data_IF_702828897373
#
_entry.id   IF_702828897373
#
_cell.length_a   1.000
_cell.length_b   1.000
_cell.length_c   1.000
_cell.angle_alpha   90.00
_cell.angle_beta   90.00
_cell.angle_gamma   90.00
#
_symmetry.space_group_name_H-M   'P 1'
#
loop_
_entity.id
_entity.type
_entity.pdbx_description
1 polymer ?
#
# COMPACT_ATOMS: atom_id res chain seq x y z
N UNK A 1 5.36 10.76 -11.72
CA UNK A 1 6.65 11.65 -12.67
C UNK A 1 6.06 12.83 -12.94
N UNK A 2 5.16 12.54 -13.69
CA UNK A 2 4.60 13.99 -14.31
C UNK A 2 4.08 14.96 -13.29
N UNK A 3 3.50 15.15 -12.29
CA UNK A 3 3.27 16.03 -10.97
C UNK A 3 4.72 16.94 -10.93
N UNK A 4 5.51 15.22 -10.82
CA UNK A 4 6.86 16.27 -10.27
C UNK A 4 7.53 17.34 -11.56
N UNK A 5 7.41 16.83 -12.72
CA UNK A 5 7.92 17.82 -13.90
C UNK A 5 7.11 18.65 -14.14
N UNK A 6 5.64 19.00 -13.92
CA UNK A 6 4.93 19.75 -13.58
C UNK A 6 4.91 20.82 -12.76
N UNK A 7 5.34 20.83 -11.65
CA UNK A 7 5.51 21.51 -10.41
C UNK A 7 7.14 22.03 -9.68
N UNK A 8 7.85 21.23 -10.09
CA UNK A 8 9.36 20.78 -9.26
C UNK A 8 9.41 20.75 -8.17
N UNK A 9 7.87 20.49 -7.49
CA UNK A 9 7.75 21.03 -6.26
C UNK A 9 7.34 19.71 -5.31
N UNK A 10 7.96 18.76 -4.83
CA UNK A 10 8.41 17.68 -3.68
C UNK A 10 6.71 17.50 -3.13
N UNK A 11 6.06 19.12 -2.02
CA UNK A 11 5.05 19.31 -2.07
C UNK A 11 3.44 18.38 -2.85
N UNK A 12 3.78 18.82 -4.05
CA UNK A 12 2.70 18.34 -5.02
C UNK A 12 2.91 17.46 -5.47
N UNK A 13 3.84 16.48 -5.67
CA UNK A 13 3.71 14.75 -5.42
C UNK A 13 3.27 14.34 -4.50
N UNK A 14 3.45 14.98 -3.25
CA UNK A 14 2.88 14.33 -1.77
C UNK A 14 1.30 14.61 -2.11
N UNK A 15 0.68 15.52 -2.34
CA UNK A 15 -0.44 15.88 -2.98
C UNK A 15 -1.17 15.31 -3.68
N UNK A 16 -0.69 14.95 -5.02
CA UNK A 16 -0.97 13.91 -5.71
C UNK A 16 -1.28 12.84 -5.00
N UNK A 17 -0.19 11.99 -4.51
CA UNK A 17 -0.57 10.57 -3.80
C UNK A 17 -1.50 10.75 -2.76
N UNK A 18 -1.50 12.16 -1.90
CA UNK A 18 -2.68 11.98 -0.77
C UNK A 18 -4.16 12.45 -1.92
N UNK A 19 -4.48 12.84 -2.31
CA UNK A 19 -5.58 13.25 -3.51
C UNK A 19 -6.12 11.60 -4.20
N UNK A 20 -5.22 10.82 -4.47
CA UNK A 20 -5.26 9.87 -5.44
C UNK A 20 -5.57 8.88 -3.90
N UNK A 21 -5.46 8.62 -2.89
CA UNK A 21 -5.53 8.09 -1.56
C UNK A 21 -6.76 8.48 -0.06
N UNK A 22 -7.27 9.49 -0.64
CA UNK A 22 -8.09 10.17 0.77
C UNK A 22 -9.15 9.53 0.65
N UNK A 23 -9.71 9.47 -0.90
CA UNK A 23 -11.11 9.02 -1.18
C UNK A 23 -11.38 7.46 -0.60
N UNK A 24 -10.24 6.76 -0.25
CA UNK A 24 -9.86 5.40 -0.61
C UNK A 24 -10.35 5.21 1.14
N UNK A 25 -9.29 6.00 2.17
CA UNK A 25 -9.36 5.91 3.37
C UNK A 25 -11.08 6.61 3.65
N UNK A 26 -11.47 7.66 3.07
CA UNK A 26 -12.93 8.07 3.64
C UNK A 26 -13.83 7.05 2.91
N UNK A 27 -13.95 6.82 2.01
CA UNK A 27 -15.17 6.27 1.37
C UNK A 27 -14.90 4.95 0.98
N UNK A 28 -14.19 3.68 1.43
CA UNK A 28 -14.55 2.55 1.45
C UNK A 28 -14.99 1.93 2.78
N UNK A 29 -15.08 2.19 3.68
CA UNK A 29 -16.42 1.72 4.75
C UNK A 29 -17.98 1.45 4.15
N UNK A 30 -17.90 3.03 3.49
CA UNK A 30 -19.16 2.77 3.12
C UNK A 30 -19.59 2.32 1.69
N UNK A 31 -18.57 1.93 0.65
CA UNK A 31 -18.85 1.27 -0.24
C UNK A 31 -18.71 -0.57 0.05
N UNK A 32 -18.00 -0.82 0.90
CA UNK A 32 -17.90 -2.00 1.45
C UNK A 32 -19.36 -2.48 1.69
N UNK A 33 -20.16 -1.25 2.54
CA UNK A 33 -21.57 -1.64 2.79
C UNK A 33 -22.96 -1.45 1.33
N UNK A 34 -22.40 -1.17 0.86
CA UNK A 34 -23.43 -0.65 -0.62
C UNK A 34 -22.53 -1.97 -2.10
N UNK A 35 -21.23 -2.27 -1.57
CA UNK A 35 -20.90 -3.49 -2.16
C UNK A 35 -21.63 -4.61 -2.13
N UNK A 36 -21.90 -4.98 -0.86
CA UNK A 36 -22.76 -6.43 0.15
C UNK A 36 -24.35 -6.16 -0.17
N UNK A 37 -25.06 -5.20 -1.41
CA UNK A 37 -26.14 -5.20 -1.41
C UNK A 37 -25.97 -4.66 -2.88
N UNK A 38 -25.17 -4.97 -3.69
CA UNK A 38 -25.37 -4.46 -5.39
C UNK A 38 -24.28 -5.89 -5.48
N UNK A 39 -25.07 -6.20 -7.03
CA UNK A 39 -23.75 -7.01 -8.04
C UNK A 39 -22.62 -6.66 -7.78
N UNK A 40 -21.88 -7.31 -7.37
CA UNK A 40 -20.32 -6.89 -7.41
C UNK A 40 -19.47 -6.97 -8.97
N UNK A 41 -20.14 -7.60 -9.68
CA UNK A 41 -19.52 -8.27 -11.29
C UNK A 41 -19.87 -6.85 -11.67
N UNK A 42 -21.54 -6.14 -11.99
CA UNK A 42 -21.54 -5.05 -12.39
C UNK A 42 -21.03 -3.69 -11.72
N UNK A 43 -20.66 -3.89 -10.15
CA UNK A 43 -19.79 -2.89 -9.94
C UNK A 43 -18.20 -2.51 -10.37
N UNK A 44 -17.90 -3.75 -10.51
CA UNK A 44 -16.40 -4.09 -10.99
C UNK A 44 -16.55 -3.40 -12.34
N UNK A 45 -17.48 -4.12 -13.63
CA UNK A 45 -17.46 -3.34 -14.45
C UNK A 45 -17.58 -1.73 -14.48
N UNK A 46 -18.77 -1.20 -14.08
CA UNK A 46 -18.45 0.41 -14.01
C UNK A 46 -17.24 1.02 -13.42
N UNK A 47 -16.77 0.04 -12.50
CA UNK A 47 -15.63 0.80 -11.70
C UNK A 47 -14.47 0.75 -13.36
N UNK A 48 -14.07 -0.46 -14.33
CA UNK A 48 -12.99 -0.35 -14.92
C UNK A 48 -13.41 0.81 -16.04
N UNK A 49 -14.98 0.63 -16.35
CA UNK A 49 -15.14 2.02 -17.59
C UNK A 49 -14.86 3.64 -16.97
N UNK A 50 -15.49 3.80 -15.72
CA UNK A 50 -14.84 5.12 -15.18
C UNK A 50 -13.53 4.98 -14.81
N UNK A 51 -12.49 3.89 -14.35
CA UNK A 51 -11.00 4.04 -14.83
C UNK A 51 -10.70 3.79 -16.38
N UNK A 52 -11.06 3.42 -16.94
CA UNK A 52 -10.83 3.59 -19.03
C UNK A 52 -10.90 4.97 -18.94
N UNK A 53 -12.22 5.62 -18.65
CA UNK A 53 -12.36 7.14 -18.86
C UNK A 53 -11.72 7.67 -18.41
N UNK A 54 -11.14 8.02 -17.15
CA UNK A 54 -10.19 8.81 -16.33
C UNK A 54 -8.71 8.73 -17.16
N UNK A 55 -8.15 7.79 -17.34
CA UNK A 55 -6.99 7.37 -18.02
C UNK A 55 -7.13 7.35 -19.20
N UNK A 56 -8.08 8.02 -20.47
CA UNK A 56 -8.27 8.45 -21.40
C UNK A 56 -8.35 10.12 -21.04
N UNK A 57 -8.48 10.35 -20.50
CA UNK A 57 -9.07 12.20 -20.10
C UNK A 57 -7.58 12.51 -19.47
N UNK A 58 -6.89 11.88 -18.48
CA UNK A 58 -5.11 11.74 -18.51
C UNK A 58 -4.72 11.95 -19.34
N UNK A 59 -4.42 11.34 -20.29
CA UNK A 59 -3.66 10.73 -21.79
C UNK A 59 -3.95 11.93 -22.87
N UNK A 60 -5.60 12.31 -23.32
CA UNK A 60 -6.05 13.41 -24.02
C UNK A 60 -5.09 14.84 -23.45
N UNK A 61 -5.28 15.19 -22.24
CA UNK A 61 -4.75 16.55 -21.56
C UNK A 61 -3.22 16.24 -21.63
N UNK A 62 -2.68 15.45 -21.51
CA UNK A 62 -0.97 15.07 -21.51
C UNK A 62 -0.40 14.96 -22.94
N UNK A 63 -1.37 14.46 -23.96
CA UNK A 63 -0.85 14.68 -25.40
C UNK A 63 -2.02 15.84 -26.43
N UNK A 64 -2.72 16.67 -25.61
CA UNK A 64 -2.47 18.44 -25.91
C UNK A 64 -1.83 19.65 -25.21
N UNK A 65 -1.26 19.01 -24.46
CA UNK A 65 -0.37 19.67 -23.90
C UNK A 65 -0.86 20.58 -22.63
N UNK A 66 -2.49 20.61 -22.26
CA UNK A 66 -2.74 21.06 -21.47
C UNK A 66 -3.39 20.66 -19.92
N UNK A 67 -2.34 19.56 -19.54
CA UNK A 67 -2.27 19.44 -18.55
C UNK A 67 -1.72 19.82 -17.40
N UNK A 68 -2.37 20.63 -16.57
CA UNK A 68 -1.98 21.23 -15.38
C UNK A 68 -1.86 20.76 -13.70
N UNK A 69 -1.17 21.45 -12.85
CA UNK A 69 -1.23 20.61 -11.54
C UNK A 69 -2.58 20.26 -11.14
N UNK A 70 -3.44 21.55 -11.16
CA UNK A 70 -4.81 21.24 -10.25
C UNK A 70 -5.76 20.12 -11.56
N UNK A 71 -5.19 20.15 -12.41
CA UNK A 71 -6.82 18.77 -13.10
C UNK A 71 -5.83 17.70 -13.25
N UNK A 72 -4.27 17.36 -12.81
CA UNK A 72 -4.01 16.42 -12.30
C UNK A 72 -4.26 15.43 -11.00
N UNK A 73 -4.27 16.67 -10.28
CA UNK A 73 -4.94 16.45 -9.16
C UNK A 73 -6.63 16.31 -8.97
N UNK A 74 -7.19 16.73 -9.28
CA UNK A 74 -8.69 16.77 -9.81
C UNK A 74 -8.98 14.72 -10.23
N UNK A 75 -8.36 14.50 -11.51
CA UNK A 75 -8.41 13.31 -11.93
C UNK A 75 -7.85 12.31 -11.14
N UNK A 76 -6.84 12.36 -10.30
CA UNK A 76 -6.24 11.54 -9.45
C UNK A 76 -6.99 11.33 -8.11
N UNK A 77 -7.77 12.49 -7.65
CA UNK A 77 -9.05 12.73 -6.59
C UNK A 77 -10.06 11.48 -7.41
N UNK A 78 -10.21 11.71 -8.64
CA UNK A 78 -11.56 10.74 -9.09
C UNK A 78 -11.13 9.46 -9.31
N UNK A 79 -9.44 9.19 -9.55
CA UNK A 79 -9.45 7.62 -9.18
C UNK A 79 -9.60 6.95 -8.08
N UNK A 80 -9.28 8.24 -6.68
CA UNK A 80 -9.42 7.37 -5.73
C UNK A 80 -10.30 7.01 -5.47
N UNK A 81 -11.85 7.80 -5.46
CA UNK A 81 -13.11 6.76 -5.34
C UNK A 81 -13.22 5.94 -6.19
N UNK A 82 -12.71 5.78 -7.59
CA UNK A 82 -12.82 4.52 -8.19
C UNK A 82 -12.66 3.34 -7.69
N UNK A 83 -11.19 3.68 -7.28
CA UNK A 83 -10.51 2.44 -6.16
C UNK A 83 -11.19 2.29 -5.22
N UNK A 84 -11.48 3.29 -4.56
CA UNK A 84 -12.31 2.91 -3.01
C UNK A 84 -14.16 1.85 -3.32
N UNK A 85 -14.48 2.35 -4.54
CA UNK A 85 -15.33 1.60 -5.08
C UNK A 85 -14.93 0.02 -5.57
N UNK A 86 -13.46 -0.30 -6.60
CA UNK A 86 -13.18 -1.81 -7.11
C UNK A 86 -12.76 -1.96 -6.09
N UNK A 87 -11.98 -2.16 -5.35
CA UNK A 87 -11.42 -2.76 -3.87
C UNK A 87 -12.50 -3.85 -3.88
N UNK A 88 -13.24 -3.49 -2.65
CA UNK A 88 -14.14 -4.10 -2.39
C UNK A 88 -15.18 -5.17 -3.55
N UNK A 89 -15.55 -4.31 -4.52
CA UNK A 89 -16.16 -5.22 -5.16
C UNK A 89 -15.46 -6.14 -5.80
N UNK A 90 -14.30 -5.57 -6.04
CA UNK A 90 -13.38 -6.94 -6.82
C UNK A 90 -13.18 -8.09 -5.60
N UNK A 91 -12.94 -8.11 -4.42
CA UNK A 91 -12.57 -9.01 -3.69
C UNK A 91 -14.10 -9.55 -3.49
N UNK A 92 -15.14 -8.94 -2.96
CA UNK A 92 -16.25 -9.99 -3.23
C UNK A 92 -16.82 -10.69 -4.79
N UNK A 93 -15.80 -10.13 -5.82
CA UNK A 93 -16.08 -10.78 -7.12
C UNK A 93 -15.14 -12.14 -7.27
N UNK A 94 -13.84 -11.92 -6.59
CA UNK A 94 -12.94 -13.00 -6.46
C UNK A 94 -13.43 -14.32 -5.72
N UNK A 95 -14.58 -14.07 -4.08
CA UNK A 95 -15.33 -15.13 -3.67
C UNK A 95 -16.39 -15.80 -4.55
N UNK A 96 -16.73 -14.94 -5.29
CA UNK A 96 -17.90 -15.52 -5.94
C UNK A 96 -17.59 -16.50 -7.50
N UNK A 97 -16.66 -16.17 -7.87
CA UNK A 97 -15.72 -17.05 -9.03
C UNK A 97 -15.35 -17.72 -8.27
N UNK A 98 -14.81 -18.22 -7.33
CA UNK A 98 -13.78 -19.38 -6.82
C UNK A 98 -15.17 -20.51 -6.64
N UNK A 99 -16.32 -19.67 -6.07
CA UNK A 99 -17.48 -21.02 -5.94
C UNK A 99 -17.44 -21.77 -4.82
N UNK A 100 -16.24 -22.67 -4.81
CA UNK A 100 -15.66 -23.68 -4.04
C UNK A 100 -14.59 -23.42 -2.89
N UNK A 101 -14.11 -23.82 -1.65
CA UNK A 101 -13.07 -23.25 -1.13
C UNK A 101 -12.07 -23.89 -1.31
N UNK A 102 -12.23 -25.07 -1.88
CA UNK A 102 -10.59 -25.70 -2.71
C UNK A 102 -10.64 -24.78 -3.54
N UNK A 103 -11.00 -24.04 -4.49
CA UNK A 103 -10.48 -23.82 -5.59
C UNK A 103 -10.51 -22.04 -5.28
N UNK A 104 -10.78 -21.43 -3.67
CA UNK A 104 -10.29 -20.02 -3.63
C UNK A 104 -8.87 -19.66 -2.77
N UNK A 105 -8.24 -21.34 -2.34
CA UNK A 105 -6.55 -20.77 -1.90
C UNK A 105 -5.96 -21.13 -2.96
N UNK A 106 -6.52 -21.11 -4.31
CA UNK A 106 -5.29 -21.10 -5.07
C UNK A 106 -5.46 -20.04 -6.02
N UNK A 107 -6.93 -19.67 -5.91
CA UNK A 107 -7.17 -17.80 -6.79
C UNK A 107 -6.72 -16.62 -5.58
N UNK A 108 -6.75 -16.79 -4.43
CA UNK A 108 -5.78 -16.22 -4.07
C UNK A 108 -4.78 -15.83 -3.75
N UNK A 109 -3.78 -17.19 -3.89
CA UNK A 109 -2.18 -17.58 -4.15
C UNK A 109 -1.81 -16.91 -5.85
N UNK A 110 -2.82 -17.33 -6.91
CA UNK A 110 -2.58 -16.32 -8.02
C UNK A 110 -2.43 -15.12 -8.09
N UNK A 111 -3.63 -14.36 -7.57
CA UNK A 111 -3.91 -13.08 -7.36
C UNK A 111 -2.75 -12.05 -6.91
N UNK A 112 -2.30 -12.68 -5.67
CA UNK A 112 -1.01 -12.38 -4.58
C UNK A 112 0.38 -12.67 -5.63
N UNK A 113 0.20 -13.43 -5.96
CA UNK A 113 1.57 -13.63 -7.40
C UNK A 113 1.64 -12.41 -8.66
N UNK A 114 0.40 -12.60 -8.98
CA UNK A 114 0.58 -11.62 -10.19
C UNK A 114 0.53 -9.95 -9.40
N UNK A 115 -0.16 -9.94 -8.25
CA UNK A 115 0.40 -8.64 -7.84
C UNK A 115 1.28 -8.28 -7.31
N UNK A 116 2.12 -9.44 -6.90
CA UNK A 116 3.92 -8.98 -6.22
C UNK A 116 4.82 -8.49 -8.00
N UNK A 117 4.45 -9.65 -8.90
CA UNK A 117 5.25 -9.69 -10.37
C UNK A 117 4.95 -8.00 -10.58
N UNK A 118 3.65 -7.90 -11.35
CA UNK A 118 3.41 -6.23 -11.62
C UNK A 118 3.61 -5.26 -10.72
N UNK A 119 3.99 -5.40 -9.24
CA UNK A 119 4.51 -4.69 -8.87
C UNK A 119 6.28 -4.47 -8.76
N UNK A 120 6.97 -5.36 -8.91
CA UNK A 120 7.88 -5.76 -9.30
C UNK A 120 8.45 -5.15 -10.70
N UNK A 121 7.74 -5.43 -11.50
CA UNK A 121 8.10 -5.19 -12.97
C UNK A 121 7.03 -4.12 -13.48
N UNK A 122 6.28 -3.90 -13.30
CA UNK A 122 5.16 -2.71 -13.74
C UNK A 122 6.35 -1.02 -13.40
N UNK A 123 6.76 -0.85 -12.47
CA UNK A 123 7.36 0.27 -12.68
C UNK A 123 8.35 0.60 -13.62
N UNK A 124 9.45 -0.27 -13.50
CA UNK A 124 10.49 -0.51 -14.88
C UNK A 124 9.76 -0.28 -16.26
N UNK A 125 8.65 -1.03 -16.18
CA UNK A 125 8.59 -1.21 -18.17
C UNK A 125 7.82 0.29 -17.87
N UNK A 126 6.66 1.06 -16.93
CA UNK A 126 6.02 2.41 -17.36
C UNK A 126 7.05 3.24 -16.81
N UNK A 127 8.61 3.14 -16.43
CA UNK A 127 9.96 4.07 -16.48
C UNK A 127 10.20 4.30 -17.95
N UNK A 128 10.50 2.78 -18.66
CA UNK A 128 11.36 2.85 -19.69
C UNK A 128 10.37 3.45 -20.56
N UNK A 129 8.88 3.18 -20.86
CA UNK A 129 7.91 3.87 -21.84
C UNK A 129 7.80 5.12 -21.48
N UNK A 130 7.74 5.79 -20.33
CA UNK A 130 7.64 7.22 -19.80
C UNK A 130 8.90 8.04 -20.65
N UNK A 131 10.13 7.17 -20.80
CA UNK A 131 11.25 7.80 -21.21
C UNK A 131 11.39 7.67 -22.64
N UNK A 132 10.45 6.55 -23.22
CA UNK A 132 10.93 6.39 -24.82
C UNK A 132 10.08 7.11 -25.68
N UNK A 133 8.57 7.76 -24.91
CA UNK A 133 7.84 7.73 -25.72
C UNK A 133 6.35 8.79 -24.62
N UNK A 134 7.02 9.16 -23.41
CA UNK A 134 6.39 10.27 -22.77
C UNK A 134 5.41 9.31 -21.95
N UNK A 135 4.70 10.13 -20.83
CA UNK A 135 3.30 9.93 -20.17
C UNK A 135 2.23 9.86 -20.83
N UNK A 136 2.00 10.51 -21.60
CA UNK A 136 0.56 10.26 -22.32
C UNK A 136 0.29 8.94 -22.99
N UNK A 137 1.46 8.70 -23.53
CA UNK A 137 1.55 7.34 -24.35
C UNK A 137 0.80 5.68 -23.28
N UNK A 138 1.72 6.50 -21.63
CA UNK A 138 0.97 5.36 -20.77
C UNK A 138 0.06 5.24 -20.28
N UNK A 139 -0.91 6.98 -20.28
CA UNK A 139 -1.97 7.07 -19.87
C UNK A 139 -2.92 5.95 -21.03
N UNK A 140 -2.78 6.37 -22.30
CA UNK A 140 -3.16 5.59 -23.44
C UNK A 140 -3.30 4.15 -23.42
N UNK A 141 -2.16 3.44 -23.07
CA UNK A 141 -1.75 2.26 -23.01
C UNK A 141 -2.63 1.43 -21.88
N UNK A 142 -2.73 2.43 -20.51
CA UNK A 142 -3.48 1.89 -19.35
C UNK A 142 -5.18 2.23 -19.63
N UNK A 143 -5.68 2.95 -20.51
CA UNK A 143 -6.76 3.51 -21.13
C UNK A 143 -7.05 1.80 -21.91
N UNK A 144 -6.40 1.83 -22.96
CA UNK A 144 -6.68 0.82 -23.73
C UNK A 144 -6.95 -1.03 -23.02
N UNK A 145 -5.82 -0.87 -22.15
CA UNK A 145 -5.42 -2.45 -20.89
C UNK A 145 -7.09 -2.28 -20.91
N UNK A 146 -7.93 -1.64 -20.28
CA UNK A 146 -9.08 -1.64 -19.82
C UNK A 146 -10.17 -2.71 -20.42
N UNK A 147 -10.02 -2.22 -21.62
CA UNK A 147 -11.08 -2.83 -23.02
C UNK A 147 -10.61 -4.32 -22.84
N UNK A 148 -9.29 -5.17 -22.42
CA UNK A 148 -9.00 -6.48 -22.24
C UNK A 148 -10.02 -6.60 -20.76
N UNK A 149 -9.91 -6.35 -19.87
CA UNK A 149 -10.64 -6.15 -18.65
C UNK A 149 -12.04 -6.55 -19.02
N UNK A 150 -12.36 -5.73 -20.05
CA UNK A 150 -14.07 -5.71 -19.57
C UNK A 150 -14.52 -6.35 -20.62
N UNK A 151 -13.90 -7.00 -21.98
CA UNK A 151 -14.01 -8.17 -22.50
C UNK A 151 -13.88 -8.68 -21.81
N UNK A 152 -13.07 -9.69 -21.20
CA UNK A 152 -12.84 -10.65 -19.90
C UNK A 152 -14.38 -10.53 -18.82
N UNK A 153 -14.70 -9.62 -18.22
CA UNK A 153 -15.82 -9.11 -17.55
C UNK A 153 -17.10 -9.79 -17.94
N UNK A 154 -16.74 -9.12 -19.66
CA UNK A 154 -18.55 -9.18 -20.43
C UNK A 154 -18.60 -10.87 -20.60
N UNK A 155 -17.38 -11.54 -20.82
CA UNK A 155 -17.89 -13.15 -20.68
C UNK A 155 -18.07 -14.09 -19.29
N UNK A 156 -17.95 -13.28 -18.47
CA UNK A 156 -18.59 -13.60 -17.28
C UNK A 156 -19.87 -13.49 -16.78
N UNK A 157 -20.72 -14.98 -16.43
CA UNK A 157 -21.33 -15.36 -16.02
C UNK A 157 -21.99 -16.01 -14.49
N UNK A 158 -22.27 -15.09 -13.78
CA UNK A 158 -22.59 -15.75 -12.47
C UNK A 158 -23.89 -15.56 -12.16
N UNK A 159 -24.24 -16.18 -11.12
CA UNK A 159 -25.56 -16.32 -10.95
C UNK A 159 -26.15 -15.22 -9.97
N UNK A 160 -27.72 -14.26 -9.68
CA UNK A 160 -27.57 -12.98 -9.04
C UNK A 160 -26.85 -13.19 -7.63
N UNK A 161 -26.45 -12.55 -7.04
CA UNK A 161 -25.89 -12.08 -5.36
C UNK A 161 -26.79 -12.66 -4.73
N UNK A 162 -26.83 -13.45 -3.34
CA UNK A 162 -27.55 -13.46 -2.32
C UNK A 162 -27.23 -12.53 -1.27
N UNK A 163 -28.44 -11.19 -1.27
CA UNK A 163 -28.38 -10.20 -0.35
C UNK A 163 -28.33 -10.73 1.21
N UNK A 164 -26.70 -10.42 1.47
CA UNK A 164 -26.43 -10.39 3.20
C UNK A 164 -27.27 -9.02 3.47
N UNK A 165 -28.04 -8.95 4.79
CA UNK A 165 -28.34 -7.74 5.62
C UNK A 165 -27.41 -7.82 7.10
N UNK A 166 -26.43 -7.39 6.50
CA UNK A 166 -25.66 -6.69 7.63
C UNK A 166 -26.14 -5.44 8.89
N UNK A 167 -26.56 -5.98 9.72
CA UNK A 167 -27.51 -4.88 10.81
C UNK A 167 -25.59 -4.28 11.90
N UNK A 168 -24.93 -3.58 11.17
CA UNK A 168 -24.19 -3.56 12.81
C UNK A 168 -24.00 -2.19 12.67
N UNK A 169 -23.63 -1.19 13.94
CA UNK A 169 -23.44 0.14 13.74
C UNK A 169 -21.92 0.31 14.25
N UNK A 170 -21.27 0.89 12.62
CA UNK A 170 -19.99 0.61 12.85
C UNK A 170 -19.00 1.45 14.06
N UNK A 171 -19.63 2.32 13.90
CA UNK A 171 -18.76 3.42 15.59
C UNK A 171 -18.97 2.71 16.83
N UNK A 172 -19.85 1.62 17.04
CA UNK A 172 -19.87 0.98 18.16
C UNK A 172 -18.94 -0.16 18.13
N UNK A 173 -18.66 -0.98 17.14
CA UNK A 173 -17.87 -1.39 16.61
C UNK A 173 -16.30 -1.49 17.03
N UNK A 174 -16.51 -0.24 16.46
CA UNK A 174 -15.14 0.51 16.11
C UNK A 174 -14.64 0.53 17.87
N UNK A 175 -15.56 1.24 18.31
CA UNK A 175 -14.92 1.60 19.94
C UNK A 175 -14.87 0.04 21.03
N UNK A 176 -15.76 -0.47 20.51
CA UNK A 176 -15.21 -1.80 21.38
C UNK A 176 -13.63 -2.64 21.02
N UNK A 177 -13.88 -2.96 19.66
CA UNK A 177 -12.42 -3.18 18.64
C UNK A 177 -11.26 -2.21 19.30
N UNK A 178 -11.04 -1.37 19.46
CA UNK A 178 -10.15 -0.18 20.79
C UNK A 178 -9.80 -0.56 21.64
N UNK A 179 -11.00 -1.02 22.12
CA UNK A 179 -11.13 -0.89 23.66
C UNK A 179 -10.29 -2.50 23.99
N UNK A 180 -10.56 -3.62 22.93
CA UNK A 180 -10.08 -4.87 23.43
C UNK A 180 -8.91 -5.06 22.92
N UNK A 181 -8.32 -3.90 21.67
CA UNK A 181 -6.88 -3.64 21.08
C UNK A 181 -6.11 -2.96 22.72
N UNK A 182 -6.54 -2.24 22.97
CA UNK A 182 -5.80 -1.44 24.58
C UNK A 182 -5.66 -2.35 25.62
N UNK A 183 -6.47 -3.56 25.65
CA UNK A 183 -6.17 -4.17 26.51
C UNK A 183 -5.44 -5.40 26.89
N UNK A 184 -4.89 -5.80 25.19
CA UNK A 184 -4.24 -6.87 24.67
C UNK A 184 -2.45 -6.53 24.60
N UNK A 185 -1.73 -6.53 25.29
CA UNK A 185 -0.26 -5.95 24.89
C UNK A 185 0.00 -6.27 23.97
N UNK A 186 0.09 -7.69 23.25
CA UNK A 186 0.27 -7.52 21.65
C UNK A 186 -0.20 -7.36 20.78
N UNK A 187 -1.37 -7.19 20.81
CA UNK A 187 -2.18 -6.84 19.84
C UNK A 187 -2.07 -5.01 19.64
N UNK A 188 -1.99 -4.38 21.32
CA UNK A 188 -2.00 -3.19 21.26
C UNK A 188 -0.36 -3.08 20.28
N UNK A 189 0.46 -3.57 20.67
CA UNK A 189 2.35 -3.58 19.98
C UNK A 189 1.43 -3.35 18.74
N UNK A 190 1.44 -4.15 18.07
CA UNK A 190 1.21 -4.33 16.71
C UNK A 190 0.66 -3.23 15.76
N UNK A 191 -0.98 -2.85 16.70
CA UNK A 191 -1.59 -1.89 15.92
C UNK A 191 -1.03 -0.44 16.39
N UNK A 192 0.30 0.02 17.33
CA UNK A 192 0.75 0.89 17.51
C UNK A 192 1.83 1.32 16.27
N UNK A 193 2.53 -0.03 15.76
CA UNK A 193 4.03 0.09 14.96
C UNK A 193 2.73 0.28 13.30
N UNK A 194 1.77 -0.20 13.11
CA UNK A 194 1.30 -0.37 11.80
C UNK A 194 0.66 0.94 11.51
N UNK A 195 0.75 1.90 12.04
CA UNK A 195 0.22 3.30 11.66
C UNK A 195 1.49 4.17 11.64
N UNK A 196 2.58 3.94 12.04
CA UNK A 196 3.47 4.58 11.84
C UNK A 196 4.08 4.56 10.94
N UNK A 197 4.49 3.05 10.56
CA UNK A 197 5.11 2.92 8.86
C UNK A 197 4.17 3.21 7.97
N UNK A 198 2.72 3.01 7.97
CA UNK A 198 1.71 3.28 7.33
C UNK A 198 2.35 5.30 6.54
N UNK A 199 2.68 6.37 7.84
CA UNK A 199 3.24 7.27 7.95
C UNK A 199 4.21 7.56 7.15
N UNK A 200 5.31 7.13 7.71
CA UNK A 200 6.72 7.14 7.33
C UNK A 200 7.54 5.97 6.46
N UNK A 201 6.78 4.78 6.35
CA UNK A 201 7.71 3.74 5.85
C UNK A 201 7.96 4.07 4.36
N UNK A 202 6.97 4.50 3.54
CA UNK A 202 6.53 4.69 2.66
C UNK A 202 7.48 5.96 1.98
N UNK A 203 7.86 6.80 2.34
CA UNK A 203 8.63 8.44 2.00
C UNK A 203 9.30 7.81 0.69
N UNK A 204 10.29 7.20 0.99
CA UNK A 204 10.93 6.94 -0.36
C UNK A 204 10.20 6.24 -2.01
N UNK A 205 8.79 6.33 -1.51
CA UNK A 205 8.12 6.29 -3.00
C UNK A 205 7.56 7.35 -3.38
N UNK A 206 7.26 8.24 -2.23
CA UNK A 206 6.56 9.74 -2.42
C UNK A 206 7.73 10.11 -3.25
N UNK A 207 8.78 10.44 -2.67
CA UNK A 207 9.84 10.94 -3.12
C UNK A 207 10.91 10.55 -4.30
N UNK A 208 10.44 9.32 -4.98
CA UNK A 208 11.04 8.79 -5.49
C UNK A 208 11.36 9.54 -6.93
N UNK A 209 10.10 10.37 -7.34
CA UNK A 209 10.55 11.07 -8.53
C UNK A 209 11.72 12.35 -8.28
N UNK A 210 11.60 12.78 -7.16
CA UNK A 210 12.57 13.46 -6.95
C UNK A 210 14.01 13.54 -6.84
N UNK A 211 13.98 12.29 -6.13
CA UNK A 211 15.45 11.83 -6.17
C UNK A 211 15.87 11.28 -7.41
N UNK A 212 14.89 10.65 -7.94
CA UNK A 212 15.17 10.47 -9.47
C UNK A 212 15.65 11.58 -10.40
N UNK A 213 15.69 12.52 -10.67
CA UNK A 213 15.88 13.89 -11.60
C UNK A 213 16.39 14.41 -10.62
N UNK A 214 16.52 15.02 -9.30
CA UNK A 214 17.64 16.17 -9.27
C UNK A 214 18.66 15.91 -8.57
N UNK A 215 18.65 14.22 -7.63
CA UNK A 215 20.03 13.89 -6.81
C UNK A 215 20.62 12.93 -7.69
N UNK A 216 19.81 12.40 -8.87
CA UNK A 216 20.71 11.08 -9.32
C UNK A 216 20.76 11.67 -11.12
N UNK A 217 19.92 13.03 -11.32
CA UNK A 217 20.39 13.23 -12.58
C UNK A 217 19.47 12.76 -14.02
N UNK A 218 18.83 11.74 -13.16
CA UNK A 218 18.14 10.62 -14.24
C UNK A 218 16.77 10.89 -14.72
N UNK A 219 16.31 9.96 -15.40
CA UNK A 219 14.76 10.17 -15.84
C UNK A 219 13.87 9.75 -15.77
N UNK A 220 13.01 9.39 -16.21
CA UNK A 220 11.43 8.04 -16.06
C UNK A 220 12.14 6.74 -15.37
N UNK A 221 13.44 6.33 -16.60
CA UNK A 221 13.77 4.79 -16.51
C UNK A 221 14.09 5.16 -14.56
N UNK A 222 15.37 5.71 -14.17
CA UNK A 222 15.33 6.08 -12.98
C UNK A 222 14.54 5.68 -11.69
N UNK A 223 13.77 6.56 -11.66
CA UNK A 223 12.06 6.22 -11.28
C UNK A 223 11.76 4.77 -11.14
N UNK A 224 11.60 4.19 -12.56
CA UNK A 224 11.00 3.11 -12.45
C UNK A 224 12.02 2.38 -12.06
N UNK A 225 13.70 1.68 -12.44
CA UNK A 225 14.06 1.20 -11.53
C UNK A 225 13.81 1.17 -10.08
N UNK A 226 14.08 2.26 -9.24
CA UNK A 226 14.03 2.42 -7.80
C UNK A 226 12.67 1.98 -7.29
N UNK A 227 11.36 2.16 -8.00
CA UNK A 227 10.70 1.51 -7.39
C UNK A 227 10.23 -0.19 -7.53
N UNK A 228 10.79 -0.64 -8.86
CA UNK A 228 11.28 -2.07 -9.05
C UNK A 228 11.88 -2.36 -7.97
N UNK A 229 13.22 -1.70 -7.31
CA UNK A 229 13.93 -2.28 -6.24
C UNK A 229 13.02 -2.56 -5.27
N UNK A 230 12.00 -1.85 -4.95
CA UNK A 230 11.18 -1.81 -3.83
C UNK A 230 10.33 -3.26 -3.73
N UNK A 231 9.90 -3.52 -5.37
CA UNK A 231 8.83 -4.54 -5.13
C UNK A 231 10.34 -5.66 -5.11
N UNK A 232 10.90 -5.53 -5.54
CA UNK A 232 12.11 -6.73 -5.66
C UNK A 232 12.23 -7.07 -3.97
N UNK A 233 12.85 -5.88 -3.40
CA UNK A 233 12.99 -6.32 -1.48
C UNK A 233 11.74 -7.18 -0.96
N UNK A 234 10.53 -6.39 -1.44
CA UNK A 234 9.13 -6.91 -1.00
C UNK A 234 8.82 -8.27 -1.21
N UNK A 235 9.62 -8.63 -2.49
CA UNK A 235 9.54 -10.27 -2.60
C UNK A 235 10.12 -11.16 -1.91
N UNK A 236 11.40 -10.52 -1.92
CA UNK A 236 12.31 -11.49 -1.40
C UNK A 236 11.88 -11.73 0.20
N UNK A 237 11.17 -10.39 0.76
CA UNK A 237 11.07 -10.67 1.99
C UNK A 237 9.85 -11.65 2.40
N UNK A 238 9.11 -11.57 1.28
CA UNK A 238 8.06 -12.52 1.21
C UNK A 238 8.00 -14.11 1.14
N UNK A 239 9.24 -14.34 -0.24
CA UNK A 239 9.74 -15.75 -0.25
C UNK A 239 10.32 -16.31 1.39
N UNK A 240 11.00 -14.90 1.63
CA UNK A 240 11.71 -15.72 3.01
C UNK A 240 10.51 -16.04 4.08
N UNK A 241 9.50 -15.54 4.36
CA UNK A 241 8.51 -15.53 5.33
C UNK A 241 7.72 -16.85 4.84
N UNK A 242 7.58 -17.36 3.60
CA UNK A 242 6.98 -18.50 3.26
C UNK A 242 7.90 -19.74 3.30
N UNK A 243 8.76 -19.43 3.82
CA UNK A 243 9.89 -20.62 4.08
C UNK A 243 9.83 -21.52 5.50
N UNK A 244 8.19 -20.81 6.38
CA UNK A 244 7.85 -21.65 7.48
C UNK A 244 8.85 -20.57 8.48
N UNK A 245 7.97 -20.17 9.60
CA UNK A 245 8.29 -20.05 10.84
C UNK A 245 7.60 -19.54 11.82
N UNK A 246 7.66 -20.04 13.11
CA UNK A 246 6.70 -19.95 14.36
C UNK A 246 6.30 -18.90 14.77
N UNK A 247 5.51 -18.51 15.01
CA UNK A 247 4.53 -17.00 15.45
C UNK A 247 5.54 -16.53 16.64
N UNK A 248 6.12 -17.61 17.67
CA UNK A 248 6.69 -17.44 18.23
C UNK A 248 7.96 -15.91 18.11
N UNK A 249 8.28 -16.22 16.53
CA UNK A 249 9.63 -15.51 16.11
C UNK A 249 8.99 -14.12 15.25
N UNK A 250 7.31 -13.99 14.86
CA UNK A 250 6.94 -13.11 14.11
C UNK A 250 7.40 -11.29 14.37
N UNK A 251 7.42 -11.55 16.15
CA UNK A 251 7.74 -10.04 16.57
C UNK A 251 8.84 -9.82 16.49
N UNK A 252 10.07 -10.44 16.36
CA UNK A 252 11.28 -10.20 15.70
C UNK A 252 11.39 -9.88 14.78
N UNK A 253 10.81 -10.65 13.87
CA UNK A 253 10.62 -10.26 12.64
C UNK A 253 10.48 -8.45 12.18
N UNK A 254 9.39 -8.51 12.52
CA UNK A 254 8.64 -7.24 12.27
C UNK A 254 9.46 -5.81 13.12
N UNK A 255 10.57 -5.97 13.92
CA UNK A 255 11.49 -5.52 14.59
C UNK A 255 12.39 -4.82 13.84
N UNK A 256 13.31 -6.14 13.46
CA UNK A 256 14.28 -6.39 12.12
C UNK A 256 13.58 -5.72 10.64
N UNK A 257 12.70 -5.92 10.35
CA UNK A 257 11.64 -5.35 9.33
C UNK A 257 11.83 -3.54 8.82
N UNK A 258 11.58 -3.05 10.86
CA UNK A 258 11.40 -1.71 10.89
C UNK A 258 12.87 -1.15 10.86
N UNK A 259 13.50 -1.68 11.39
CA UNK A 259 15.08 -1.76 11.16
C UNK A 259 15.97 -1.74 9.80
N UNK A 260 15.79 -2.55 9.20
CA UNK A 260 15.95 -2.72 7.84
C UNK A 260 15.66 -1.73 6.89
N UNK A 261 14.52 -1.43 7.00
CA UNK A 261 13.74 -0.14 6.39
C UNK A 261 13.97 1.25 6.62
N UNK A 262 13.97 1.14 7.96
CA UNK A 262 14.18 2.66 8.51
C UNK A 262 16.23 2.21 8.29
N UNK A 263 17.24 1.94 8.39
CA UNK A 263 18.04 1.68 8.29
C UNK A 263 18.84 2.15 6.20
N UNK A 264 17.80 1.70 5.72
CA UNK A 264 18.25 1.74 3.94
C UNK A 264 16.93 3.11 3.87
N UNK A 265 16.55 3.81 4.36
CA UNK A 265 15.75 5.19 4.56
C UNK A 265 17.14 6.11 4.91
N UNK A 266 17.71 6.04 5.90
CA UNK A 266 18.57 6.72 6.41
C UNK A 266 20.00 7.20 5.42
N UNK A 267 20.44 5.42 5.21
CA UNK A 267 21.54 5.55 4.16
C UNK A 267 21.34 6.07 2.91
N UNK A 268 20.04 6.18 2.38
CA UNK A 268 19.87 6.69 1.31
C UNK A 268 20.00 8.04 1.30
N UNK A 269 19.53 9.00 2.42
CA UNK A 269 19.93 10.52 2.55
C UNK A 269 21.19 11.02 2.47
N UNK A 270 22.37 9.77 3.47
CA UNK A 270 23.43 10.18 3.04
C UNK A 270 24.15 10.38 2.06
N UNK A 271 24.02 9.67 0.98
CA UNK A 271 24.61 9.32 -0.50
C UNK A 271 23.81 9.46 -1.36
N UNK A 272 24.97 10.01 -2.81
CA UNK A 272 24.07 10.14 -3.65
C UNK A 272 23.87 9.42 -5.14
N UNK A 273 24.54 7.80 -4.62
CA UNK A 273 24.86 6.67 -5.52
C UNK A 273 23.94 6.55 -5.86
N UNK A 274 23.47 6.36 -7.11
CA UNK A 274 22.32 5.06 -7.99
C UNK A 274 22.23 3.81 -7.45
N UNK A 275 23.68 3.27 -7.17
CA UNK A 275 23.42 1.65 -7.08
C UNK A 275 23.31 1.85 -5.79
N UNK A 276 23.92 2.45 -4.73
CA UNK A 276 23.79 2.23 -3.27
C UNK A 276 21.90 2.46 -2.99
N UNK A 277 21.32 3.72 -3.91
CA UNK A 277 20.16 3.81 -3.47
C UNK A 277 19.09 2.55 -4.30
N UNK A 278 19.07 2.17 -5.09
CA UNK A 278 18.85 1.18 -5.16
C UNK A 278 18.50 -0.38 -4.53
N UNK A 279 19.54 -0.57 -3.44
CA UNK A 279 19.83 -1.30 -2.45
C UNK A 279 19.01 -0.92 -1.43
N UNK A 280 19.32 0.72 -0.74
CA UNK A 280 18.13 1.23 -0.08
C UNK A 280 16.32 1.00 -0.34
N UNK A 281 16.14 1.06 -1.47
CA UNK A 281 14.86 0.99 -1.94
C UNK A 281 14.46 -0.54 -1.82
N UNK A 282 14.99 -1.36 -2.20
CA UNK A 282 15.25 -2.54 -2.02
C UNK A 282 15.17 -3.12 -0.55
N UNK A 283 15.78 -2.52 0.61
CA UNK A 283 15.92 -2.70 2.09
C UNK A 283 14.69 -1.74 2.74
N UNK A 284 14.09 -0.95 1.91
CA UNK A 284 13.04 -0.41 2.42
C UNK A 284 11.61 -0.90 2.23
N UNK A 285 11.33 -1.51 0.55
CA UNK A 285 11.07 -2.61 0.53
C UNK A 285 10.67 -4.24 1.19
N UNK A 286 11.75 -4.69 1.51
CA UNK A 286 11.84 -5.72 2.16
C UNK A 286 11.53 -4.96 3.99
N UNK A 287 11.87 -3.95 4.56
CA UNK A 287 11.64 -3.80 5.51
C UNK A 287 9.87 -4.01 5.95
N UNK A 288 9.48 -3.25 4.82
CA UNK A 288 8.29 -2.67 4.76
C UNK A 288 7.00 -4.12 4.82
N UNK A 289 7.50 -5.14 3.67
CA UNK A 289 6.55 -6.67 4.38
C UNK A 289 7.13 -7.21 4.82
N UNK A 290 8.47 -6.88 5.93
CA UNK A 290 8.63 -7.80 7.05
C UNK A 290 8.43 -7.42 7.98
N UNK A 291 7.85 -5.83 8.46
CA UNK A 291 6.77 -5.16 9.19
C UNK A 291 4.94 -5.58 9.45
N UNK A 292 4.21 -5.67 7.75
CA UNK A 292 3.53 -5.49 7.36
C UNK A 292 2.32 -6.96 7.65
N UNK A 293 3.63 -7.87 6.59
CA UNK A 293 2.81 -9.42 6.70
C UNK A 293 3.20 -10.03 8.08
N UNK A 294 3.77 -10.39 9.30
CA UNK A 294 4.20 -10.64 10.28
C UNK A 294 3.19 -9.96 11.10
N UNK A 295 2.91 -8.55 11.16
CA UNK A 295 1.86 -7.89 12.04
C UNK A 295 0.45 -8.57 11.78
N UNK A 296 0.08 -8.90 10.47
CA UNK A 296 -1.21 -9.27 9.96
C UNK A 296 -1.11 -10.80 10.62
N UNK A 297 -0.18 -11.58 10.44
CA UNK A 297 -0.14 -12.99 11.19
C UNK A 297 -0.70 -12.93 12.59
N UNK A 298 0.24 -12.14 13.17
CA UNK A 298 0.11 -11.70 14.72
C UNK A 298 -1.08 -11.33 15.08
N UNK A 299 -1.67 -10.48 14.44
CA UNK A 299 -3.30 -10.29 14.67
C UNK A 299 -3.91 -11.38 14.60
N UNK A 300 -4.13 -12.11 13.60
CA UNK A 300 -4.83 -13.18 13.23
C UNK A 300 -4.79 -14.14 13.88
N UNK A 301 -3.50 -14.61 14.67
CA UNK A 301 -3.46 -15.66 15.64
C UNK A 301 -3.92 -15.68 16.47
N UNK A 302 -3.75 -14.07 17.33
CA UNK A 302 -4.05 -13.61 18.36
C UNK A 302 -5.15 -12.99 19.11
N UNK A 303 -5.84 -12.74 18.08
CA UNK A 303 -7.69 -12.23 18.64
C UNK A 303 -8.46 -13.40 18.02
N UNK A 304 -9.15 -13.32 19.28
CA UNK A 304 -10.60 -14.26 19.32
C UNK A 304 -11.41 -14.13 18.43
N UNK A 305 -11.83 -15.59 17.96
CA UNK A 305 -12.55 -15.29 16.71
C UNK A 305 -13.77 -14.41 16.28
N UNK A 306 -14.79 -14.07 17.32
CA UNK A 306 -16.09 -12.96 17.73
C UNK A 306 -15.21 -11.35 16.93
N UNK A 307 -14.06 -11.41 17.71
CA UNK A 307 -13.66 -9.68 17.15
C UNK A 307 -12.83 -9.95 16.04
N UNK A 308 -12.33 -10.92 15.99
CA UNK A 308 -11.00 -10.82 14.34
C UNK A 308 -11.39 -10.02 12.86
N UNK A 309 -12.97 -9.89 12.65
CA UNK A 309 -13.06 -8.69 11.98
C UNK A 309 -12.58 -7.12 12.21
N UNK A 310 -12.85 -7.17 13.67
CA UNK A 310 -13.43 -5.59 14.10
C UNK A 310 -11.69 -5.26 14.34
N UNK A 311 -10.75 -6.12 14.96
CA UNK A 311 -9.48 -5.77 15.16
C UNK A 311 -8.46 -5.86 13.65
N UNK A 312 -9.01 -6.59 12.71
CA UNK A 312 -8.47 -5.98 11.37
C UNK A 312 -8.89 -4.78 10.64
N UNK A 313 -9.86 -4.70 11.06
CA UNK A 313 -9.96 -3.09 10.51
C UNK A 313 -9.67 -2.08 10.38
N UNK A 314 -9.06 -2.02 12.41
CA UNK A 314 -7.99 -1.34 13.08
C UNK A 314 -6.52 -1.31 11.90
N UNK A 315 -5.84 -2.60 11.96
CA UNK A 315 -5.18 -3.04 11.15
C UNK A 315 -4.86 -2.02 10.08
N UNK A 316 -5.85 -2.55 8.90
CA UNK A 316 -6.15 -1.78 7.67
C UNK A 316 -6.50 -0.65 7.59
N UNK A 317 -7.27 0.24 8.50
CA UNK A 317 -7.21 1.62 9.01
C UNK A 317 -5.89 2.47 9.41
N UNK A 318 -4.85 1.39 10.12
CA UNK A 318 -3.36 2.21 10.22
C UNK A 318 -2.78 2.29 8.84
N UNK A 319 -2.56 0.97 8.14
CA UNK A 319 -2.27 1.14 6.63
C UNK A 319 -2.81 2.35 6.05
N UNK A 320 -4.00 2.43 5.70
CA UNK A 320 -4.65 3.38 5.35
C UNK A 320 -4.11 4.98 5.57
N UNK A 321 -3.18 5.42 6.53
CA UNK A 321 -2.62 6.43 6.76
C UNK A 321 -1.96 7.03 5.35
N UNK A 322 -1.43 6.12 4.89
CA UNK A 322 -0.46 6.43 3.56
C UNK A 322 -0.50 7.67 2.83
N UNK A 323 -2.00 8.32 2.86
CA UNK A 323 -2.10 9.25 2.07
C UNK A 323 -1.97 10.56 2.90
N UNK A 324 -2.03 11.18 4.54
CA UNK A 324 -1.86 11.81 4.96
C UNK A 324 0.16 11.60 5.45
N UNK A 325 0.59 10.59 5.05
CA UNK A 325 2.11 10.29 5.60
C UNK A 325 2.69 10.99 4.13
N UNK A 326 2.05 10.39 3.23
CA UNK A 326 2.09 11.39 2.22
C UNK A 326 2.51 12.86 1.52
N UNK A 327 1.23 13.37 1.98
CA UNK A 327 0.94 14.75 2.23
C UNK A 327 2.04 15.00 3.26
N UNK A 328 2.34 14.69 4.31
CA UNK A 328 2.91 15.14 5.60
C UNK A 328 4.63 15.32 5.25
N UNK A 329 4.74 14.30 4.26
CA UNK A 329 6.22 13.69 3.47
C UNK A 329 6.80 14.62 2.65
N UNK A 330 5.66 15.13 1.42
CA UNK A 330 5.88 16.25 0.72
C UNK A 330 5.99 17.68 1.48
N UNK A 331 5.42 17.95 2.52
CA UNK A 331 5.50 19.25 2.86
C UNK A 331 6.90 19.50 3.63
N UNK A 332 7.47 18.42 4.55
CA UNK A 332 8.25 18.27 5.18
C UNK A 332 9.78 18.14 4.01
N UNK A 333 9.56 17.53 2.33
CA UNK A 333 10.42 17.70 1.97
C UNK A 333 10.35 18.46 1.16
N UNK A 334 10.07 19.70 1.20
CA UNK A 334 9.62 20.94 0.83
C UNK A 334 10.28 22.10 1.41
N UNK A 335 10.04 21.64 2.60
CA UNK A 335 11.09 22.72 3.58
C UNK A 335 12.30 22.61 3.69
N UNK A 336 12.47 21.39 4.77
CA UNK A 336 13.79 20.81 5.03
C UNK A 336 14.71 20.02 3.98
N UNK A 337 14.04 20.18 2.49
CA UNK A 337 15.18 18.88 1.15
C UNK A 337 14.50 17.63 1.81
N UNK A 338 14.58 16.57 0.38
CA UNK A 338 13.79 15.53 0.39
C UNK A 338 14.97 14.72 1.08
N UNK A 339 16.47 15.10 1.47
CA UNK A 339 17.34 13.88 1.87
C UNK A 339 17.03 13.90 3.52
N UNK A 340 16.78 14.80 3.95
CA UNK A 340 16.39 15.28 5.39
C UNK A 340 15.30 14.56 5.72
N UNK A 341 14.10 14.96 4.83
CA UNK A 341 12.66 14.53 4.87
C UNK A 341 13.00 12.90 5.58
N UNK A 342 13.64 12.32 4.29
CA UNK A 342 13.76 10.50 4.25
C UNK A 342 14.61 10.20 5.70
N UNK A 343 15.50 11.33 6.58
CA UNK A 343 16.41 10.46 7.28
C UNK A 343 15.56 11.06 8.67
N UNK A 344 14.81 11.32 8.74
CA UNK A 344 13.62 11.52 9.50
C UNK A 344 12.70 10.82 9.54
N UNK A 345 12.69 10.08 8.52
CA UNK A 345 11.64 8.97 8.25
C UNK A 345 11.99 7.81 8.78
N UNK A 346 13.17 7.15 8.22
CA UNK A 346 14.07 6.56 8.63
C UNK A 346 14.58 6.53 10.20
N UNK A 347 15.11 7.71 10.94
CA UNK A 347 14.61 7.99 12.35
C UNK A 347 13.87 7.41 13.02
N UNK A 348 12.09 7.52 12.51
CA UNK A 348 11.34 7.28 13.02
C UNK A 348 11.22 5.62 13.05
N UNK A 349 11.10 5.33 11.42
CA UNK A 349 11.30 3.83 11.48
C UNK A 349 12.15 2.74 12.56
N UNK A 350 13.33 3.45 12.64
CA UNK A 350 14.30 2.87 13.93
C UNK A 350 14.15 2.69 15.01
N UNK A 351 13.49 4.02 15.52
CA UNK A 351 12.91 4.27 16.97
C UNK A 351 12.02 3.37 17.13
N UNK A 352 11.19 3.21 16.22
CA UNK A 352 9.95 1.73 16.23
C UNK A 352 10.53 0.66 16.33
N UNK A 353 11.51 0.17 15.46
CA UNK A 353 11.94 -1.36 16.00
C UNK A 353 12.70 -0.78 17.73
N UNK A 354 13.40 0.05 17.64
CA UNK A 354 13.83 0.23 19.08
C UNK A 354 12.86 -0.05 20.08
N UNK A 355 11.44 0.60 20.20
CA UNK A 355 10.96 0.55 21.03
C UNK A 355 9.84 -0.81 20.97
N UNK A 356 9.78 -1.59 20.09
CA UNK A 356 9.53 -2.76 19.68
C UNK A 356 10.48 -3.90 20.16
N UNK A 357 11.44 -3.59 20.24
CA UNK A 357 12.58 -5.12 20.44
C UNK A 357 12.14 -4.70 22.14
N UNK A 358 12.47 -3.71 22.70
CA UNK A 358 12.86 -4.03 24.23
C UNK A 358 11.28 -4.78 25.04
N UNK A 359 10.15 -3.82 23.89
CA UNK A 359 8.62 -4.29 24.69
C UNK A 359 8.40 -5.87 24.38
N UNK A 360 9.24 -6.88 23.28
CA UNK A 360 9.52 -8.19 23.00
C UNK A 360 10.32 -8.61 23.93
N UNK A 361 11.29 -8.15 24.30
CA UNK A 361 11.95 -9.12 25.15
C UNK A 361 11.89 -9.29 27.14
N UNK A 362 10.77 -7.45 26.93
CA UNK A 362 10.60 -7.65 28.64
C UNK A 362 9.11 -9.07 28.71
N UNK A 363 8.41 -9.03 27.79
CA UNK A 363 7.35 -10.16 27.86
C UNK A 363 8.45 -11.31 27.88
N UNK A 364 9.37 -11.71 27.05
CA UNK A 364 9.93 -12.99 27.54
C UNK A 364 10.83 -13.22 28.53
N UNK A 365 11.10 -12.53 29.16
CA UNK A 365 11.51 -12.76 30.73
C UNK A 365 10.49 -12.61 31.80
N UNK A 366 9.26 -12.03 31.65
CA UNK A 366 7.95 -12.17 32.39
C UNK A 366 7.50 -13.93 32.24
N UNK A 367 7.52 -14.26 31.09
CA UNK A 367 7.09 -15.79 30.90
C UNK A 367 7.60 -16.54 31.37
N UNK A 368 8.39 -16.65 32.41
CA UNK A 368 9.64 -17.90 32.79
C UNK A 368 9.46 -18.00 34.15
N UNK A 369 8.95 -17.25 34.99
CA UNK A 369 8.05 -17.25 36.49
C UNK A 369 7.20 -17.83 36.21
N UNK A 370 6.40 -18.51 35.39
CA UNK A 370 4.79 -18.59 35.87
C UNK A 370 4.56 -20.31 35.45
N UNK A 371 5.48 -21.06 35.29
CA UNK A 371 4.71 -22.45 35.95
C UNK A 371 4.98 -22.78 37.34
N UNK A 372 4.11 -23.57 38.04
CA UNK A 372 4.45 -24.42 39.51
C UNK A 372 4.15 -25.43 39.02
N UNK A 373 4.61 -26.19 40.08
CA UNK A 373 5.20 -27.72 40.15
C UNK A 373 4.47 -28.69 39.75
#
# INVERSE_FOLDING_TARGET
WLAYHLSGSPFTVGMVAFASQIPVLVCAPFFGVWVDRVDSLQLVRWAQVLAMAQSAALAVFTFSGHMTVPLLLGLCFVQGFINALDWPARQALVFRLAGDRAVLDNVIALNSITFNLCRLVGPAIGGLLIAAWGPGVVFALDAVSYLAVLAALAAVRLAPPVKRLRVAHPLVELRDAVRYAWAHPTIRRVLSVVPIIGLVGFAHTVLAPVFARDLFGGDARTLGFLLSATGAGSLAAGIWLSLGRSAEGMARVVAWGALIGGTGLAVMAAHSSLALALVCYGAAGCGAALVMVPSNTILQSNVDDDKRGRVMALFTMGQSLYPVGSLLIGALAEGVGPKVAVAICGGVCIATAATFWRASGLAMAGGRHGSPP
#
